data_IF_428517084726
#
_entry.id   IF_428517084726
#
_cell.length_a   1.000
_cell.length_b   1.000
_cell.length_c   1.000
_cell.angle_alpha   90.00
_cell.angle_beta   90.00
_cell.angle_gamma   90.00
#
_symmetry.space_group_name_H-M   'P 1'
#
loop_
_entity.id
_entity.type
_entity.pdbx_description
1 polymer ?
#
# COMPACT_ATOMS: atom_id res chain seq x y z
N UNK A 1 -16.89 15.91 -0.45
CA UNK A 1 -18.42 14.25 -0.23
C UNK A 1 -18.01 14.07 -1.33
N UNK A 2 -17.96 12.58 -1.68
CA UNK A 2 -17.35 11.85 -2.64
C UNK A 2 -18.85 10.81 -2.65
N UNK A 3 -19.21 11.22 -4.37
CA UNK A 3 -20.62 10.55 -4.46
C UNK A 3 -20.70 9.69 -5.38
N UNK A 4 -20.65 8.32 -5.86
CA UNK A 4 -20.36 7.40 -6.70
C UNK A 4 -21.50 7.55 -7.80
N UNK A 5 -21.61 6.95 -8.83
CA UNK A 5 -22.50 7.04 -9.81
C UNK A 5 -23.72 6.28 -9.86
N UNK A 6 -24.80 6.81 -9.86
CA UNK A 6 -26.12 6.52 -10.29
C UNK A 6 -26.52 6.68 -11.83
N UNK A 7 -25.75 5.26 -12.04
CA UNK A 7 -25.80 4.98 -13.52
C UNK A 7 -27.29 4.45 -14.25
N UNK A 8 -27.92 4.54 -15.13
CA UNK A 8 -28.64 3.49 -15.92
C UNK A 8 -29.21 4.39 -17.45
N UNK A 9 -29.52 3.33 -18.03
CA UNK A 9 -29.34 3.37 -19.85
C UNK A 9 -30.25 2.25 -20.46
N UNK A 10 -31.14 2.63 -21.69
CA UNK A 10 -32.26 1.23 -22.36
C UNK A 10 -31.60 1.27 -23.85
N UNK A 11 -30.96 0.04 -24.23
CA UNK A 11 -30.92 -0.11 -25.21
C UNK A 11 -32.04 -0.15 -26.62
N UNK A 12 -31.84 0.71 -27.61
CA UNK A 12 -33.24 0.95 -28.60
C UNK A 12 -32.74 0.76 -29.96
N UNK A 13 -33.19 -0.42 -30.30
CA UNK A 13 -32.25 -1.27 -31.72
C UNK A 13 -33.03 0.17 -33.08
N UNK A 14 -33.00 1.14 -32.94
CA UNK A 14 -33.52 2.31 -33.53
C UNK A 14 -32.95 3.45 -33.81
N UNK A 15 -32.46 4.25 -32.34
CA UNK A 15 -31.94 5.00 -32.20
C UNK A 15 -30.42 5.17 -31.32
N UNK A 16 -30.55 4.12 -30.84
CA UNK A 16 -29.35 3.69 -29.83
C UNK A 16 -28.83 2.81 -28.59
N UNK A 17 -27.91 2.61 -28.27
CA UNK A 17 -27.43 2.09 -27.14
C UNK A 17 -27.41 2.73 -26.04
N UNK A 18 -27.77 2.19 -24.62
CA UNK A 18 -27.99 2.27 -23.41
C UNK A 18 -27.92 1.34 -22.39
N UNK A 19 -27.54 1.25 -21.01
CA UNK A 19 -27.10 -0.16 -20.40
C UNK A 19 -27.74 0.33 -18.98
N UNK A 20 -28.45 -0.24 -18.01
CA UNK A 20 -28.94 -0.13 -16.64
C UNK A 20 -27.94 -0.41 -15.48
N UNK A 21 -26.78 0.65 -15.23
CA UNK A 21 -25.79 0.56 -14.32
C UNK A 21 -25.82 0.85 -13.22
N UNK A 22 -26.32 -0.45 -12.33
CA UNK A 22 -26.00 -0.51 -10.62
C UNK A 22 -24.99 -0.23 -10.05
N UNK A 23 -25.36 0.83 -9.08
CA UNK A 23 -23.79 1.26 -8.17
C UNK A 23 -23.31 -0.35 -6.94
N UNK A 24 -21.82 -0.31 -7.37
CA UNK A 24 -21.32 -1.06 -6.71
C UNK A 24 -21.53 -0.85 -5.31
N UNK A 25 -21.87 -1.11 -4.56
CA UNK A 25 -21.50 -1.25 -3.29
C UNK A 25 -19.62 -1.29 -2.37
N UNK A 26 -19.50 0.05 -1.87
CA UNK A 26 -18.05 0.21 -1.58
C UNK A 26 -18.19 -1.06 -0.05
N UNK A 27 -17.25 -2.13 -0.51
CA UNK A 27 -16.36 -2.77 0.38
C UNK A 27 -15.89 -1.74 1.55
N UNK A 28 -15.81 -1.50 2.56
CA UNK A 28 -15.36 -1.25 3.71
C UNK A 28 -14.06 -1.41 4.08
N UNK A 29 -13.49 -2.51 3.80
CA UNK A 29 -12.24 -3.08 3.75
C UNK A 29 -11.65 -2.93 2.67
N UNK A 30 -11.72 -2.32 1.44
CA UNK A 30 -11.44 -2.31 -0.07
C UNK A 30 -9.81 -1.44 0.30
N UNK A 31 -8.92 -2.05 -0.45
CA UNK A 31 -7.46 -1.95 -0.18
C UNK A 31 -7.27 -0.58 -1.28
N UNK A 32 -8.29 -0.47 -2.11
CA UNK A 32 -8.04 0.93 -3.02
C UNK A 32 -8.56 2.42 -2.61
N UNK A 33 -9.88 1.89 -1.53
CA UNK A 33 -10.59 3.34 -0.87
C UNK A 33 -11.21 3.56 0.40
N UNK A 34 -10.81 2.44 1.22
CA UNK A 34 -10.33 2.88 2.70
C UNK A 34 -9.23 2.52 2.97
N UNK A 35 -9.32 3.99 3.29
CA UNK A 35 -8.03 4.32 4.37
C UNK A 35 -7.49 3.91 5.44
N UNK A 36 -7.94 2.51 6.14
CA UNK A 36 -7.32 1.45 6.99
C UNK A 36 -6.01 0.73 6.82
N UNK A 37 -5.36 1.23 8.08
CA UNK A 37 -4.23 -0.20 7.85
C UNK A 37 -4.64 -1.56 8.18
N UNK A 38 -3.62 -1.84 6.95
CA UNK A 38 -3.71 -3.20 6.88
C UNK A 38 -2.36 -3.89 7.74
N UNK A 39 -3.07 -4.62 8.83
CA UNK A 39 -2.16 -5.49 9.30
C UNK A 39 -1.00 -6.58 8.60
N UNK A 40 -0.04 -6.12 8.45
CA UNK A 40 1.46 -7.49 8.19
C UNK A 40 2.12 -8.04 9.48
N UNK A 41 2.85 -9.02 9.25
CA UNK A 41 3.22 -9.57 10.12
C UNK A 41 4.29 -10.37 10.09
N UNK A 42 5.26 -10.09 10.97
CA UNK A 42 7.29 -10.20 10.29
C UNK A 42 7.49 -10.79 11.39
N UNK A 43 8.55 -11.36 12.05
CA UNK A 43 9.65 -11.78 12.92
C UNK A 43 10.20 -9.88 13.18
N UNK A 44 10.85 -10.40 14.38
CA UNK A 44 11.58 -8.78 14.40
C UNK A 44 12.78 -9.38 13.80
N UNK A 45 13.62 -10.10 13.67
CA UNK A 45 14.65 -10.05 12.70
C UNK A 45 14.39 -10.38 11.35
N UNK A 46 13.64 -10.19 10.59
CA UNK A 46 13.26 -10.02 9.04
C UNK A 46 14.26 -8.98 8.78
N UNK A 47 14.80 -8.67 7.68
CA UNK A 47 14.68 -7.85 6.90
C UNK A 47 13.92 -6.96 6.05
N UNK A 48 14.43 -6.04 5.84
CA UNK A 48 13.64 -5.21 5.06
C UNK A 48 13.41 -5.75 4.11
N UNK A 49 14.07 -6.29 3.20
CA UNK A 49 13.86 -6.82 2.02
C UNK A 49 12.93 -8.10 1.71
N UNK A 50 13.45 -8.64 3.01
CA UNK A 50 11.42 -9.29 3.29
C UNK A 50 10.05 -9.07 3.22
N UNK A 51 10.23 -7.66 3.72
CA UNK A 51 8.82 -6.98 3.56
C UNK A 51 9.03 -6.09 1.97
N UNK A 52 9.65 -5.63 1.54
CA UNK A 52 9.89 -5.45 0.19
C UNK A 52 9.32 -6.81 -0.80
N UNK A 53 10.08 -7.77 -0.58
CA UNK A 53 9.52 -8.96 -1.32
C UNK A 53 7.72 -9.20 -1.17
N UNK A 54 7.44 -9.09 0.16
CA UNK A 54 6.12 -9.90 0.35
C UNK A 54 5.24 -8.35 -0.55
N UNK A 55 5.59 -6.69 -0.21
CA UNK A 55 4.34 -6.27 -0.96
C UNK A 55 4.51 -6.09 -2.58
N UNK A 56 5.81 -6.91 -2.69
CA UNK A 56 6.09 -7.16 -4.55
C UNK A 56 5.16 -8.77 -4.88
N UNK A 57 5.36 -9.17 -3.87
CA UNK A 57 5.14 -10.60 -4.86
C UNK A 57 3.24 -11.13 -3.95
N UNK A 58 3.00 -10.50 -2.91
CA UNK A 58 1.40 -11.14 -2.97
C UNK A 58 0.88 -10.67 -3.80
N UNK A 59 -0.19 -11.35 -3.99
CA UNK A 59 -1.16 -11.41 -5.00
C UNK A 59 -2.53 -10.51 -4.67
N UNK A 60 -2.49 -10.02 -3.56
CA UNK A 60 -3.26 -9.37 -3.02
C UNK A 60 -3.05 -7.70 -3.16
N UNK A 61 -1.54 -7.22 -3.35
CA UNK A 61 -0.66 -6.11 -3.58
C UNK A 61 0.44 -5.66 -4.55
N UNK A 62 0.34 -6.65 -5.23
CA UNK A 62 1.30 -6.84 -6.94
C UNK A 62 2.23 -5.45 -6.89
N UNK A 63 2.96 -4.71 -6.01
CA UNK A 63 3.50 -3.62 -6.29
C UNK A 63 4.81 -3.48 -6.85
N UNK A 64 5.22 -2.69 -7.69
CA UNK A 64 6.77 -2.66 -8.58
C UNK A 64 7.28 -2.01 -8.12
N UNK A 65 7.46 -0.78 -7.42
CA UNK A 65 8.55 -0.28 -6.48
C UNK A 65 8.16 0.17 -5.48
N UNK A 66 7.59 -0.11 -4.56
CA UNK A 66 7.55 -0.15 -2.96
C UNK A 66 8.64 0.80 -2.76
N UNK A 67 7.67 2.39 -2.27
CA UNK A 67 8.77 3.04 -1.28
C UNK A 67 8.05 2.89 -0.24
N UNK A 68 8.72 2.90 0.82
CA UNK A 68 8.35 2.44 2.06
C UNK A 68 9.40 3.29 3.01
N UNK A 69 8.14 4.31 4.06
CA UNK A 69 8.52 4.86 4.70
C UNK A 69 7.74 4.75 6.37
N UNK A 70 8.26 5.15 7.37
CA UNK A 70 8.08 5.33 9.01
C UNK A 70 7.95 6.27 9.39
N UNK A 71 7.15 6.89 10.21
CA UNK A 71 7.07 7.76 11.29
C UNK A 71 7.76 7.25 12.75
N UNK A 72 9.24 7.25 12.73
CA UNK A 72 10.11 7.50 14.28
C UNK A 72 10.13 8.59 14.79
N UNK A 73 10.16 8.34 16.29
CA UNK A 73 10.31 9.52 16.96
C UNK A 73 9.64 10.93 16.50
N UNK A 74 8.79 10.77 15.60
CA UNK A 74 7.70 11.94 15.66
C UNK A 74 8.25 12.56 14.13
N UNK A 75 9.72 12.19 13.45
CA UNK A 75 9.71 12.36 12.14
C UNK A 75 9.36 11.25 11.08
N UNK A 76 9.18 11.38 9.89
CA UNK A 76 9.46 10.76 8.69
C UNK A 76 10.74 10.42 7.84
N UNK A 77 10.76 9.22 8.27
CA UNK A 77 12.31 8.60 7.98
C UNK A 77 11.96 7.51 6.68
N UNK A 78 12.44 7.85 5.96
CA UNK A 78 12.26 6.84 4.47
C UNK A 78 13.39 5.70 4.68
N UNK A 79 12.79 4.32 4.72
CA UNK A 79 13.29 3.26 5.02
C UNK A 79 13.94 2.56 3.42
N UNK A 80 13.10 2.69 2.60
CA UNK A 80 13.30 2.39 1.28
C UNK A 80 13.00 3.31 -0.04
N UNK A 81 13.53 3.49 -1.03
CA UNK A 81 12.51 4.16 -1.89
C UNK A 81 13.92 4.20 -3.43
N UNK A 82 12.83 3.56 -4.35
CA UNK A 82 13.64 2.96 -5.81
C UNK A 82 13.50 4.11 -6.33
N UNK A 83 12.78 4.97 -6.55
CA UNK A 83 12.70 6.18 -7.64
C UNK A 83 13.14 6.93 -7.93
N UNK A 84 13.66 7.48 -6.88
CA UNK A 84 14.93 8.86 -7.16
C UNK A 84 16.27 8.13 -6.45
N UNK A 85 17.76 8.22 -7.01
CA UNK A 85 18.70 7.29 -7.34
C UNK A 85 19.34 7.67 -6.29
N UNK A 86 19.87 8.89 -6.00
CA UNK A 86 20.59 9.79 -4.52
C UNK A 86 19.71 8.94 -3.10
N UNK A 87 18.56 8.84 -2.88
CA UNK A 87 17.89 8.28 -1.72
C UNK A 87 17.86 6.64 -1.80
N UNK A 88 17.38 6.05 -3.35
CA UNK A 88 18.27 4.37 -3.32
C UNK A 88 19.55 4.07 -2.82
N UNK A 89 20.97 4.94 -3.48
CA UNK A 89 21.93 4.41 -2.82
C UNK A 89 22.18 4.64 -1.12
N UNK A 90 21.44 5.64 -0.66
CA UNK A 90 21.63 5.79 0.96
C UNK A 90 20.17 4.75 1.75
N UNK A 91 19.49 4.23 0.98
CA UNK A 91 18.83 3.53 1.51
C UNK A 91 19.09 2.07 1.10
N UNK A 92 19.28 1.54 0.12
CA UNK A 92 19.63 0.34 0.04
C UNK A 92 20.89 -0.40 1.21
N UNK A 93 21.89 -0.24 2.07
CA UNK A 93 22.04 -0.79 2.96
C UNK A 93 20.98 -0.98 4.17
N UNK A 94 19.89 -0.62 3.81
CA UNK A 94 18.87 -0.79 5.14
C UNK A 94 18.20 -1.87 4.50
N UNK A 95 17.92 -1.99 3.43
CA UNK A 95 17.26 -3.79 2.68
C UNK A 95 18.30 -4.99 3.83
N UNK A 96 19.58 -5.23 3.60
CA UNK A 96 20.32 -5.92 4.41
C UNK A 96 19.84 -5.77 6.10
N UNK A 97 19.55 -4.99 6.18
CA UNK A 97 19.28 -4.52 7.95
C UNK A 97 17.56 -5.17 8.65
N UNK A 98 17.54 -5.56 9.69
CA UNK A 98 16.21 -6.78 10.44
C UNK A 98 15.66 -5.24 10.44
N UNK A 99 14.27 -5.49 10.89
CA UNK A 99 13.06 -4.24 10.97
C UNK A 99 13.73 -3.67 12.07
N UNK A 100 13.79 -4.83 13.63
CA UNK A 100 14.82 -4.16 14.78
C UNK A 100 16.05 -3.28 14.72
N UNK A 101 16.72 -3.43 13.86
CA UNK A 101 17.87 -2.55 13.68
C UNK A 101 17.33 -1.23 12.80
N UNK A 102 16.38 -1.54 12.33
CA UNK A 102 15.45 0.13 11.64
C UNK A 102 15.10 0.79 12.39
N UNK A 103 15.00 0.51 14.05
CA UNK A 103 14.47 0.96 14.97
C UNK A 103 12.49 0.83 15.01
N UNK A 104 12.30 -0.29 14.30
CA UNK A 104 10.70 -0.10 14.18
C UNK A 104 10.05 -1.06 15.46
N UNK A 105 9.06 -0.65 15.79
CA UNK A 105 8.34 -1.74 16.95
C UNK A 105 7.06 -2.15 16.87
N UNK A 106 6.61 -3.21 17.29
CA UNK A 106 5.19 -3.55 17.38
C UNK A 106 3.93 -2.61 17.28
N UNK A 107 3.07 -2.85 16.47
CA UNK A 107 2.05 -1.69 16.29
C UNK A 107 2.49 -0.35 15.50
N UNK A 108 3.81 -0.23 14.97
CA UNK A 108 4.57 0.65 14.61
C UNK A 108 3.72 0.78 12.53
N UNK A 109 2.98 1.87 12.24
CA UNK A 109 2.72 2.21 11.26
C UNK A 109 3.60 2.47 9.87
N UNK A 110 3.79 2.09 8.70
CA UNK A 110 4.44 1.80 7.76
C UNK A 110 3.62 2.39 6.74
N UNK A 111 4.01 3.96 5.61
CA UNK A 111 3.23 4.53 4.87
C UNK A 111 3.82 4.07 3.52
N UNK A 112 3.60 3.16 2.93
CA UNK A 112 3.86 2.70 1.44
C UNK A 112 3.26 3.27 0.53
N UNK A 113 4.15 4.05 -0.09
CA UNK A 113 3.54 4.13 -2.07
C UNK A 113 4.41 3.51 -3.05
N UNK A 114 3.68 3.50 -4.02
CA UNK A 114 3.53 2.68 -5.29
C UNK A 114 3.62 2.93 -6.42
N UNK A 115 3.56 2.66 -7.55
CA UNK A 115 3.23 3.40 -9.17
C UNK A 115 1.89 2.14 -9.27
N UNK A 116 1.59 0.96 -8.51
CA UNK A 116 0.01 0.34 -9.02
C UNK A 116 -0.92 0.93 -8.80
N UNK A 117 -0.33 1.70 -7.11
CA UNK A 117 -1.60 2.72 -6.43
C UNK A 117 -1.58 3.89 -5.90
N UNK A 118 -2.59 4.74 -6.39
CA UNK A 118 -2.69 5.74 -6.48
C UNK A 118 -2.48 6.79 -4.92
N UNK A 119 -2.79 6.15 -4.22
CA UNK A 119 -2.68 6.49 -2.77
C UNK A 119 -1.55 5.50 -2.34
N UNK A 120 -1.25 6.56 -0.92
CA UNK A 120 -0.46 5.75 -0.04
C UNK A 120 -0.90 4.64 0.89
N UNK A 121 -0.92 3.21 1.02
CA UNK A 121 -1.20 2.41 1.72
C UNK A 121 -0.41 2.22 3.06
N UNK A 122 -0.95 2.36 4.10
CA UNK A 122 -0.91 2.57 5.74
C UNK A 122 -1.38 0.96 6.05
N UNK A 123 0.27 0.51 6.08
CA UNK A 123 0.07 -1.03 6.89
C UNK A 123 0.64 -1.11 8.32
N UNK A 124 0.15 -1.83 9.30
CA UNK A 124 0.56 -1.62 10.61
C UNK A 124 1.39 -2.81 10.79
N UNK A 125 2.65 -2.50 11.56
CA UNK A 125 3.72 -3.55 11.26
C UNK A 125 3.06 -4.25 12.72
N UNK A 126 3.06 -5.59 12.36
CA UNK A 126 2.68 -6.45 14.25
C UNK A 126 4.24 -7.79 13.85
N UNK A 127 4.80 -7.62 14.89
CA UNK A 127 5.73 -8.55 15.24
C UNK A 127 5.04 -10.05 15.62
N UNK A 128 5.46 -11.36 15.47
CA UNK A 128 5.54 -12.17 15.34
C UNK A 128 6.23 -12.95 16.67
N UNK A 129 5.67 -13.35 17.92
CA UNK A 129 6.68 -13.83 19.23
C UNK A 129 7.29 -14.99 18.79
#
# INVERSE_FOLDING_TARGET
>A
AYIPLNNYLVFNDVDGLYTYTFEAERKENCPACSQLPQNIQFSPSAKLQEVLDYLTNSASLQMKSPAITATLEGKNRTLYLQSVTSIEERTRPNLSKTLKELGLVDGQELAVADVTTPQTVLFKLHFTS
#
